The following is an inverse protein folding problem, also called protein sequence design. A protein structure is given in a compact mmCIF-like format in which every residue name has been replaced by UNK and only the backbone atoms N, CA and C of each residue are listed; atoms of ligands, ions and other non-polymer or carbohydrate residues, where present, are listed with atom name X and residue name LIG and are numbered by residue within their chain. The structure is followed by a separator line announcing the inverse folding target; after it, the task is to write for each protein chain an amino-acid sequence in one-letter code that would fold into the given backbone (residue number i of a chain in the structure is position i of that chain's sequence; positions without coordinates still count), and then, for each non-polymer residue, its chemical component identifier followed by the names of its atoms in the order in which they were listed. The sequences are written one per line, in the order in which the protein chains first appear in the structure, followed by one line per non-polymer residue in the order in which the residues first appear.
data_IF_004390074028
#
_entry.id   IF_004390074028
#
_cell.length_a   1.000
_cell.length_b   1.000
_cell.length_c   1.000
_cell.angle_alpha   90.00
_cell.angle_beta   90.00
_cell.angle_gamma   90.00
#
_symmetry.space_group_name_H-M   'P 1'
#
loop_
_entity.id
_entity.type
_entity.pdbx_description
1 polymer ?
#
# COMPACT_ATOMS: atom_id res chain seq x y z
N UNK A 1 43.79 -0.61 -27.00
CA UNK A 1 43.05 0.15 -25.59
C UNK A 1 41.16 0.18 -25.71
N UNK A 2 40.86 0.09 -24.50
CA UNK A 2 39.38 -0.36 -24.69
C UNK A 2 38.73 0.80 -24.31
N UNK A 3 37.94 1.11 -25.57
CA UNK A 3 36.32 2.04 -25.13
C UNK A 3 35.57 1.26 -24.59
N UNK A 4 35.26 2.35 -22.94
CA UNK A 4 34.32 2.32 -22.00
C UNK A 4 33.14 2.75 -22.58
N UNK A 5 31.57 2.01 -22.40
CA UNK A 5 30.17 2.34 -22.96
C UNK A 5 30.22 3.34 -21.84
N UNK A 6 29.39 4.38 -22.44
CA UNK A 6 28.88 5.32 -21.77
C UNK A 6 27.47 5.38 -22.01
N UNK A 7 27.17 4.39 -22.85
CA UNK A 7 25.11 3.85 -22.62
C UNK A 7 24.95 3.41 -21.74
N UNK A 8 25.29 2.87 -20.83
CA UNK A 8 25.20 2.22 -19.41
C UNK A 8 24.28 3.32 -18.09
N UNK A 9 24.77 4.51 -18.39
CA UNK A 9 24.65 5.49 -16.97
C UNK A 9 22.99 6.47 -17.26
N UNK A 10 22.91 6.67 -19.12
CA UNK A 10 21.71 7.12 -19.36
C UNK A 10 20.13 6.90 -18.74
N UNK A 11 20.19 5.17 -19.00
CA UNK A 11 18.93 4.69 -18.64
C UNK A 11 18.52 4.74 -17.26
N UNK A 12 19.63 4.54 -16.24
CA UNK A 12 18.87 4.58 -14.92
C UNK A 12 18.56 6.43 -14.07
N UNK A 13 18.71 7.14 -14.91
CA UNK A 13 18.62 8.36 -14.89
C UNK A 13 17.29 8.90 -15.13
N UNK A 14 16.85 8.27 -16.23
CA UNK A 14 15.39 8.08 -16.40
C UNK A 14 14.11 7.29 -15.92
N UNK A 15 14.63 6.36 -14.99
CA UNK A 15 13.89 5.50 -14.40
C UNK A 15 13.19 5.85 -12.91
N UNK A 16 14.54 6.56 -12.20
CA UNK A 16 13.89 7.54 -10.91
C UNK A 16 13.55 8.60 -11.05
N UNK A 17 13.09 9.22 -12.65
CA UNK A 17 11.83 10.11 -12.68
C UNK A 17 10.65 10.06 -12.83
N UNK A 18 10.37 8.47 -13.13
CA UNK A 18 8.69 7.77 -13.50
C UNK A 18 8.40 7.34 -12.20
N UNK A 19 9.14 7.35 -10.92
CA UNK A 19 8.33 6.37 -9.99
C UNK A 19 7.93 7.70 -9.43
N UNK A 20 9.35 8.93 -9.39
CA UNK A 20 9.04 10.50 -8.41
C UNK A 20 7.80 10.89 -9.67
N UNK A 21 7.52 11.05 -10.99
CA UNK A 21 6.36 11.33 -11.50
C UNK A 21 4.98 10.71 -11.57
N UNK A 22 5.23 9.46 -11.09
CA UNK A 22 3.99 8.71 -10.83
C UNK A 22 3.67 9.71 -9.23
N UNK A 23 4.44 9.17 -8.51
CA UNK A 23 3.81 10.20 -7.31
C UNK A 23 3.79 11.38 -6.85
N UNK A 24 4.28 11.96 -7.72
CA UNK A 24 4.07 13.58 -8.38
C UNK A 24 2.72 14.00 -8.49
N UNK A 25 2.35 13.54 -9.51
CA UNK A 25 1.28 13.12 -10.07
C UNK A 25 0.07 12.84 -9.37
N UNK A 26 -0.11 11.82 -8.79
CA UNK A 26 -0.99 11.33 -7.37
C UNK A 26 -0.77 12.40 -6.63
N UNK A 27 0.34 12.89 -5.96
CA UNK A 27 0.05 14.33 -5.07
C UNK A 27 -0.14 15.50 -5.61
N UNK A 28 -0.31 15.90 -7.21
CA UNK A 28 -0.87 17.24 -7.77
C UNK A 28 -2.31 16.86 -8.11
N UNK A 29 -2.75 15.45 -7.97
CA UNK A 29 -4.19 15.50 -8.21
C UNK A 29 -4.97 15.71 -6.61
N UNK A 30 -4.26 15.21 -5.89
CA UNK A 30 -4.68 15.50 -4.25
C UNK A 30 -4.63 17.00 -4.01
N UNK A 31 -3.66 17.89 -4.69
CA UNK A 31 -3.53 19.48 -4.28
C UNK A 31 -4.85 20.50 -5.51
N UNK A 32 -6.14 20.01 -4.68
CA UNK A 32 -6.85 21.25 -5.42
C UNK A 32 -6.42 22.55 -3.87
N UNK A 33 -6.02 23.68 -4.23
CA UNK A 33 -5.91 24.38 -3.66
C UNK A 33 -6.99 24.96 -2.76
N UNK A 34 -7.92 24.57 -1.25
CA UNK A 34 -8.96 25.95 -1.12
C UNK A 34 -7.99 27.17 -0.27
N UNK A 35 -8.68 28.07 -0.06
CA UNK A 35 -8.17 28.77 0.39
C UNK A 35 -8.18 28.58 1.71
N UNK A 36 -7.55 29.25 2.45
CA UNK A 36 -7.67 29.46 4.22
C UNK A 36 -8.66 30.74 4.40
N UNK A 37 -9.44 30.04 5.55
CA UNK A 37 -10.79 31.21 6.35
C UNK A 37 -10.40 30.31 7.68
N UNK A 38 -9.95 31.32 8.62
CA UNK A 38 -9.89 31.10 10.01
C UNK A 38 -11.42 31.11 10.49
N UNK A 39 -11.54 29.66 11.33
CA UNK A 39 -12.32 29.77 12.28
C UNK A 39 -13.85 28.83 12.06
N UNK A 40 -13.63 27.47 11.33
CA UNK A 40 -14.88 26.52 11.63
C UNK A 40 -14.57 25.63 12.38
N UNK A 41 -15.63 24.50 12.37
CA UNK A 41 -15.59 23.43 13.04
C UNK A 41 -14.50 22.31 12.69
N UNK A 42 -14.08 20.91 13.13
CA UNK A 42 -13.06 20.22 12.81
C UNK A 42 -13.12 19.58 11.53
N UNK A 43 -13.01 19.74 10.77
CA UNK A 43 -13.34 19.48 9.17
C UNK A 43 -13.16 17.97 9.26
N UNK A 44 -14.01 17.20 8.60
CA UNK A 44 -13.47 16.04 8.61
C UNK A 44 -13.23 15.21 7.60
N UNK A 45 -11.93 14.93 7.25
CA UNK A 45 -11.20 14.26 6.42
C UNK A 45 -11.73 12.65 5.94
N UNK A 46 -12.56 12.46 4.91
CA UNK A 46 -12.92 12.03 4.29
C UNK A 46 -11.99 11.29 2.96
N UNK A 47 -10.96 10.20 3.72
CA UNK A 47 -10.33 9.33 2.65
C UNK A 47 -11.01 8.60 1.71
N UNK A 48 -10.18 8.03 0.66
CA UNK A 48 -10.28 6.93 -0.36
C UNK A 48 -10.25 5.73 0.31
N UNK A 49 -11.25 4.81 -0.10
CA UNK A 49 -10.96 3.28 0.37
C UNK A 49 -9.06 2.81 0.28
N UNK A 50 -8.57 3.16 -0.69
CA UNK A 50 -6.99 2.88 -0.77
C UNK A 50 -6.28 3.98 0.20
N UNK A 51 -6.30 5.18 0.57
CA UNK A 51 -6.02 5.80 1.91
C UNK A 51 -6.18 5.62 2.61
N UNK A 52 -8.12 4.64 3.50
CA UNK A 52 -8.15 4.35 4.59
C UNK A 52 -8.18 2.72 5.11
N UNK A 53 -7.65 2.05 5.24
CA UNK A 53 -7.34 0.72 5.08
C UNK A 53 -8.23 0.31 6.64
N UNK A 54 -8.74 1.56 7.59
CA UNK A 54 -9.36 1.07 8.72
C UNK A 54 -10.98 1.34 8.21
N UNK A 55 -11.30 1.74 7.25
CA UNK A 55 -12.51 2.47 6.66
C UNK A 55 -13.56 3.45 7.86
N UNK A 56 -12.55 4.07 8.65
CA UNK A 56 -13.02 4.96 9.69
C UNK A 56 -12.60 6.68 9.00
N UNK A 57 -13.83 7.61 9.45
CA UNK A 57 -13.54 9.03 9.53
C UNK A 57 -12.44 9.40 10.63
N UNK A 58 -11.74 10.12 9.95
CA UNK A 58 -10.72 10.83 11.25
C UNK A 58 -10.81 12.41 10.93
N UNK A 59 -10.87 13.48 12.24
CA UNK A 59 -10.74 14.78 12.49
C UNK A 59 -9.06 15.51 11.26
N UNK A 60 -9.63 16.19 10.47
CA UNK A 60 -7.60 17.18 10.21
C UNK A 60 -7.15 16.92 11.28
N UNK A 61 -5.71 16.67 10.85
CA UNK A 61 -4.41 16.73 11.73
C UNK A 61 -3.65 17.51 11.79
N UNK A 62 -3.23 17.95 13.28
CA UNK A 62 -2.55 19.26 12.60
C UNK A 62 -0.80 18.40 12.62
N UNK A 63 -0.13 19.41 11.78
CA UNK A 63 1.83 19.02 11.14
C UNK A 63 2.28 18.51 12.49
N UNK A 64 1.65 19.39 13.97
CA UNK A 64 2.64 19.01 15.11
C UNK A 64 1.57 17.86 16.00
N UNK A 65 1.09 16.70 15.28
CA UNK A 65 0.44 15.69 15.63
C UNK A 65 1.82 14.67 16.36
N UNK A 66 1.03 14.16 17.77
CA UNK A 66 2.44 13.53 18.49
C UNK A 66 2.43 12.43 17.76
N UNK A 67 3.54 11.25 16.38
CA UNK A 67 3.60 10.46 16.11
C UNK A 67 3.97 9.28 17.17
N UNK A 68 4.76 9.71 18.46
CA UNK A 68 5.40 8.90 19.43
C UNK A 68 5.09 8.28 20.26
N UNK A 69 5.35 7.21 21.11
CA UNK A 69 4.57 6.56 22.09
C UNK A 69 4.31 7.93 23.36
N UNK A 70 4.71 9.01 23.42
CA UNK A 70 4.61 9.98 24.31
C UNK A 70 3.59 10.39 23.92
N UNK A 71 2.77 10.21 22.85
CA UNK A 71 1.27 10.35 22.79
C UNK A 71 0.11 9.90 23.84
N UNK A 72 0.74 8.88 24.18
CA UNK A 72 -0.19 7.99 25.34
C UNK A 72 0.27 8.22 26.86
N UNK A 73 -0.15 8.99 27.63
CA UNK A 73 -0.08 9.94 28.89
C UNK A 73 0.12 8.10 30.14
N UNK A 74 -0.93 7.23 29.89
CA UNK A 74 -1.24 5.89 30.89
C UNK A 74 -0.80 5.11 29.64
N UNK A 75 0.48 5.41 29.43
CA UNK A 75 1.08 4.09 28.49
C UNK A 75 1.25 2.49 29.57
N UNK A 76 0.32 1.11 29.67
CA UNK A 76 0.68 0.30 29.91
C UNK A 76 0.83 -1.17 28.76
N UNK A 77 1.35 -1.80 28.33
CA UNK A 77 1.52 -2.89 27.58
C UNK A 77 1.55 -4.13 27.95
N UNK A 78 1.18 -4.21 29.42
CA UNK A 78 0.66 -5.61 29.92
C UNK A 78 -0.65 -6.24 29.02
N UNK A 79 -0.21 -7.70 28.90
CA UNK A 79 -0.86 -8.24 27.79
C UNK A 79 -1.03 -7.99 26.45
N UNK A 80 -0.39 -7.26 26.00
CA UNK A 80 -0.40 -6.67 24.75
C UNK A 80 0.65 -7.56 23.75
N UNK A 81 0.56 -8.02 22.69
CA UNK A 81 1.38 -8.58 21.63
C UNK A 81 1.95 -6.97 20.48
N UNK A 82 3.16 -6.58 20.33
CA UNK A 82 3.85 -5.80 19.64
C UNK A 82 4.28 -6.59 18.19
N UNK A 83 3.70 -5.59 17.01
CA UNK A 83 3.70 -6.22 15.66
C UNK A 83 4.40 -4.71 15.33
N UNK A 84 5.08 -4.98 14.66
CA UNK A 84 6.01 -3.81 13.56
C UNK A 84 5.55 -4.12 11.94
N UNK A 85 4.42 -2.46 12.05
CA UNK A 85 3.86 -2.60 10.76
C UNK A 85 4.53 -1.85 9.92
N UNK A 86 4.51 -2.66 8.77
CA UNK A 86 5.58 -2.47 7.56
C UNK A 86 4.91 -1.08 6.81
N UNK A 87 5.34 -1.52 4.86
CA UNK A 87 5.55 -0.62 4.52
C UNK A 87 3.73 0.59 4.32
N UNK A 88 3.83 1.20 4.66
CA UNK A 88 2.28 2.02 4.53
C UNK A 88 2.70 3.15 3.22
N UNK A 89 1.15 3.13 2.22
CA UNK A 89 1.29 3.72 1.05
C UNK A 89 0.78 4.90 1.01
N UNK A 90 0.50 5.42 2.53
CA UNK A 90 -0.56 6.49 2.58
C UNK A 90 0.34 7.79 4.09
N UNK A 91 -0.32 8.64 3.79
CA UNK A 91 0.54 9.47 4.73
C UNK A 91 0.72 9.14 5.68
N UNK A 92 1.68 8.92 6.33
CA UNK A 92 2.24 8.25 8.07
C UNK A 92 1.41 9.34 9.41
N UNK A 93 1.11 10.23 9.14
CA UNK A 93 0.84 11.52 10.39
C UNK A 93 -0.86 10.34 10.29
N UNK A 94 -1.95 10.21 9.00
CA UNK A 94 -2.94 9.67 8.74
C UNK A 94 -3.03 8.52 9.80
N UNK A 95 -2.02 7.56 8.75
CA UNK A 95 -1.85 6.32 9.30
C UNK A 95 -2.51 5.89 10.30
N UNK A 96 -1.61 6.40 11.63
CA UNK A 96 -1.21 6.22 12.82
C UNK A 96 -2.58 7.02 13.75
N UNK A 97 -3.13 8.38 13.19
CA UNK A 97 -4.07 8.75 13.22
C UNK A 97 -5.50 7.88 12.98
N UNK A 98 -5.43 6.58 12.20
CA UNK A 98 -6.59 6.24 11.88
C UNK A 98 -6.37 5.50 12.83
N UNK A 99 -5.26 4.47 12.73
CA UNK A 99 -5.36 3.09 13.24
C UNK A 99 -5.54 3.62 15.20
N UNK A 100 -5.01 4.36 15.42
CA UNK A 100 -5.71 4.74 16.91
C UNK A 100 -6.84 4.84 17.05
N UNK A 101 -7.82 5.83 15.81
CA UNK A 101 -9.26 5.54 16.54
C UNK A 101 -10.07 4.38 15.86
N UNK A 102 -8.85 3.51 15.52
CA UNK A 102 -9.92 2.35 14.67
C UNK A 102 -10.12 0.89 16.01
N UNK A 103 -9.65 1.36 16.95
CA UNK A 103 -9.76 0.21 18.11
C UNK A 103 -9.19 -1.15 17.66
N UNK A 104 -8.45 -1.56 16.01
CA UNK A 104 -7.98 -2.24 16.06
C UNK A 104 -6.52 -2.49 16.70
N UNK A 105 -5.93 -1.17 17.20
CA UNK A 105 -5.07 -1.55 18.20
C UNK A 105 -5.09 -1.19 19.54
N UNK A 106 -4.44 -1.35 20.52
CA UNK A 106 -4.61 -0.12 21.68
C UNK A 106 -3.50 0.95 21.62
N UNK A 107 -2.42 0.68 20.94
CA UNK A 107 -1.20 1.35 20.69
C UNK A 107 -0.47 1.45 19.49
N UNK A 108 -0.84 2.51 18.98
CA UNK A 108 0.20 2.97 17.34
C UNK A 108 0.99 4.16 17.46
N UNK A 109 2.10 3.72 17.31
CA UNK A 109 2.93 4.99 17.57
C UNK A 109 3.91 4.50 16.46
N UNK A 110 4.84 5.96 16.10
CA UNK A 110 6.09 5.63 15.05
C UNK A 110 7.48 5.33 16.12
N UNK A 111 7.92 4.29 16.22
CA UNK A 111 9.52 4.26 16.82
C UNK A 111 10.63 4.41 16.10
N UNK A 112 11.47 5.28 16.55
CA UNK A 112 13.06 5.54 15.90
C UNK A 112 13.87 4.29 15.55
N UNK A 113 13.87 3.38 16.14
CA UNK A 113 14.30 2.34 16.02
C UNK A 113 13.35 1.21 15.10
N UNK A 114 12.58 0.91 15.13
CA UNK A 114 11.80 -0.28 14.17
C UNK A 114 10.73 0.56 13.32
N UNK A 115 10.51 1.65 13.34
CA UNK A 115 9.25 1.76 12.54
C UNK A 115 8.30 1.84 13.06
N UNK A 116 7.16 1.87 11.88
CA UNK A 116 5.62 2.07 12.67
C UNK A 116 5.29 0.53 13.76
N UNK A 117 5.00 0.77 15.11
CA UNK A 117 4.53 -0.04 16.05
C UNK A 117 3.16 0.17 16.38
N UNK A 118 2.46 -1.23 16.13
CA UNK A 118 1.37 -1.42 16.81
C UNK A 118 1.03 -2.17 18.24
N UNK A 119 0.91 -2.18 19.30
CA UNK A 119 0.47 -2.73 20.26
C UNK A 119 -1.09 -3.11 20.39
N UNK A 120 -1.01 -4.59 20.47
CA UNK A 120 -2.81 -5.10 20.18
C UNK A 120 -3.23 -6.20 21.09
N UNK A 121 -3.63 -6.15 21.85
CA UNK A 121 -4.83 -7.31 22.33
C UNK A 121 -4.95 -8.70 21.41
N UNK A 122 -4.97 -9.41 21.71
CA UNK A 122 -5.55 -11.35 20.94
C UNK A 122 -6.88 -11.26 20.19
N UNK A 123 -7.55 -10.50 20.59
CA UNK A 123 -8.47 -10.00 20.50
C UNK A 123 -8.99 -9.08 19.19
N UNK A 124 -7.91 -7.86 19.02
CA UNK A 124 -7.94 -6.91 18.66
C UNK A 124 -6.95 -7.08 17.21
N UNK A 125 -6.14 -8.53 17.48
CA UNK A 125 -5.40 -8.80 16.33
C UNK A 125 -6.41 -9.65 15.44
N UNK A 126 -7.43 -10.80 15.94
CA UNK A 126 -8.28 -11.50 15.26
C UNK A 126 -8.90 -10.49 14.18
N UNK A 127 -9.54 -9.24 15.27
CA UNK A 127 -10.31 -8.43 14.53
C UNK A 127 -10.35 -7.84 13.79
N UNK A 128 -8.46 -7.26 13.65
CA UNK A 128 -7.63 -6.93 12.25
C UNK A 128 -7.71 -7.53 11.05
N UNK A 129 -6.84 -9.42 11.67
CA UNK A 129 -7.15 -10.17 10.30
C UNK A 129 -8.53 -10.21 9.41
N UNK A 130 -9.31 -9.94 10.45
CA UNK A 130 -11.09 -10.51 9.47
C UNK A 130 -11.08 -9.16 8.82
N UNK A 131 -11.16 -8.02 9.27
CA UNK A 131 -11.17 -7.23 8.23
C UNK A 131 -10.03 -7.34 6.96
N UNK A 132 -8.87 -7.17 7.16
CA UNK A 132 -7.67 -7.47 6.74
C UNK A 132 -8.32 -8.58 5.17
N UNK A 133 -8.66 -9.86 5.54
CA UNK A 133 -9.23 -10.65 4.79
C UNK A 133 -10.60 -10.67 3.69
N UNK A 134 -11.23 -9.93 4.69
CA UNK A 134 -12.47 -9.24 4.62
C UNK A 134 -12.28 -8.08 3.53
N UNK A 135 -11.48 -7.18 3.23
CA UNK A 135 -10.85 -6.43 1.99
C UNK A 135 -9.99 -7.07 1.11
N UNK A 136 -9.32 -7.75 1.36
CA UNK A 136 -8.85 -8.95 -0.38
C UNK A 136 -10.06 -9.36 -0.73
N UNK A 137 -10.82 -10.31 0.05
CA UNK A 137 -12.28 -10.28 -0.80
C UNK A 137 -12.66 -9.68 -1.64
N UNK A 138 -13.03 -8.52 -0.91
CA UNK A 138 -14.08 -7.26 -1.57
C UNK A 138 -13.02 -6.50 -2.85
N UNK A 139 -11.93 -6.35 -2.84
CA UNK A 139 -11.15 -5.50 -3.67
C UNK A 139 -11.06 -6.55 -4.80
N UNK A 140 -10.69 -8.09 -5.00
CA UNK A 140 -10.65 -8.77 -5.97
C UNK A 140 -12.60 -9.30 -6.22
N UNK A 141 -13.33 -9.26 -5.55
CA UNK A 141 -15.01 -9.35 -6.05
C UNK A 141 -15.10 -8.04 -7.09
N UNK A 142 -14.68 -6.25 -6.55
CA UNK A 142 -14.84 -5.50 -6.96
C UNK A 142 -14.02 -5.04 -8.67
N UNK A 143 -13.05 -6.10 -9.03
CA UNK A 143 -12.06 -6.05 -9.65
C UNK A 143 -12.83 -7.15 -10.84
N UNK A 144 -13.80 -8.15 -10.29
CA UNK A 144 -14.00 -9.97 -10.85
C UNK A 144 -14.77 -9.36 -12.32
N UNK A 145 -15.16 -8.23 -13.00
CA UNK A 145 -15.68 -8.17 -14.22
C UNK A 145 -14.79 -7.21 -14.92
N UNK A 146 -13.72 -6.39 -14.47
CA UNK A 146 -12.95 -5.87 -15.07
C UNK A 146 -12.12 -6.65 -16.44
N UNK A 147 -11.78 -5.88 -17.49
CA UNK A 147 -11.65 -6.19 -18.99
C UNK A 147 -10.40 -6.26 -18.87
N UNK A 148 -9.69 -5.86 -18.83
CA UNK A 148 -7.65 -5.20 -18.55
C UNK A 148 -7.29 -6.04 -17.60
N UNK A 149 -7.90 -6.48 -16.78
CA UNK A 149 -6.59 -7.12 -15.45
C UNK A 149 -7.37 -8.06 -15.15
N UNK A 150 -7.16 -8.84 -14.16
CA UNK A 150 -8.09 -10.24 -13.25
C UNK A 150 -7.02 -10.32 -11.97
N UNK A 151 -7.25 -10.28 -11.05
CA UNK A 151 -6.35 -10.73 -9.78
C UNK A 151 -6.87 -11.90 -8.95
N UNK A 152 -6.26 -12.70 -8.64
CA UNK A 152 -6.52 -13.85 -7.64
C UNK A 152 -5.16 -13.60 -6.74
N UNK A 153 -5.46 -14.65 -5.67
CA UNK A 153 -4.88 -14.27 -4.71
C UNK A 153 -4.94 -15.52 -3.48
N UNK A 154 -3.82 -16.42 -3.31
CA UNK A 154 -3.42 -17.95 -2.89
C UNK A 154 -4.04 -18.03 -1.66
N UNK A 155 -4.55 -19.17 -1.26
CA UNK A 155 -5.26 -19.04 -0.32
C UNK A 155 -4.60 -18.72 1.31
N UNK A 156 -3.17 -18.85 1.22
CA UNK A 156 -2.22 -18.28 2.01
C UNK A 156 -1.56 -16.70 1.96
N UNK A 157 -1.97 -16.20 1.03
CA UNK A 157 -1.67 -14.64 0.69
C UNK A 157 -0.41 -14.68 0.79
N UNK A 158 0.16 -15.71 0.27
CA UNK A 158 1.54 -15.58 -0.41
C UNK A 158 1.79 -15.30 -1.97
N UNK A 159 1.05 -15.55 -2.79
CA UNK A 159 1.21 -15.82 -4.02
C UNK A 159 -0.18 -14.37 -4.90
N UNK A 160 0.13 -13.41 -5.41
CA UNK A 160 -0.75 -12.72 -5.96
C UNK A 160 -0.65 -12.99 -7.56
N UNK A 161 -1.43 -13.32 -8.20
CA UNK A 161 -1.67 -13.72 -9.63
C UNK A 161 -2.22 -12.07 -9.97
N UNK A 162 -1.61 -12.02 -11.30
CA UNK A 162 -2.11 -10.67 -11.97
C UNK A 162 -2.25 -10.68 -13.51
N UNK A 163 -3.58 -11.20 -13.99
CA UNK A 163 -3.37 -11.16 -15.68
C UNK A 163 -3.94 -9.80 -15.73
N UNK A 164 -3.06 -9.53 -17.31
CA UNK A 164 -2.98 -8.07 -17.59
C UNK A 164 -3.10 -7.94 -19.24
N UNK A 165 -4.25 -7.58 -19.48
CA UNK A 165 -4.02 -7.38 -21.07
C UNK A 165 -3.15 -6.19 -21.76
N UNK A 166 -2.37 -6.33 -22.42
CA UNK A 166 -1.73 -5.50 -23.30
C UNK A 166 -2.02 -3.79 -23.37
N UNK A 167 -3.39 -3.77 -23.63
CA UNK A 167 -3.85 -2.70 -23.90
C UNK A 167 -4.33 -1.75 -23.00
N UNK A 168 -4.07 -2.34 -21.53
CA UNK A 168 -3.70 -1.10 -19.92
C UNK A 168 -2.62 -0.18 -20.32
N UNK A 169 -1.77 -0.39 -20.64
CA UNK A 169 -1.05 0.65 -21.19
C UNK A 169 -1.41 1.99 -22.26
N UNK A 170 -3.07 1.69 -22.92
CA UNK A 170 -3.47 3.02 -23.35
C UNK A 170 -4.97 3.40 -22.55
N UNK A 171 -4.71 3.13 -21.34
CA UNK A 171 -5.73 3.48 -20.29
C UNK A 171 -5.40 3.73 -19.46
N UNK A 172 -4.81 5.31 -18.84
CA UNK A 172 -4.88 5.74 -17.94
C UNK A 172 -5.40 5.67 -16.57
N UNK A 173 -6.89 5.81 -16.83
CA UNK A 173 -7.46 5.62 -15.41
C UNK A 173 -7.45 4.07 -15.00
N UNK A 174 -7.76 2.92 -15.79
CA UNK A 174 -7.84 1.73 -15.76
C UNK A 174 -6.40 1.48 -15.09
N UNK A 175 -5.17 1.88 -15.64
CA UNK A 175 -3.99 1.77 -15.09
C UNK A 175 -3.87 1.99 -13.79
N UNK A 176 -4.57 3.07 -13.50
CA UNK A 176 -4.53 3.20 -12.10
C UNK A 176 -5.29 2.93 -11.22
N UNK A 177 -6.45 2.63 -11.15
CA UNK A 177 -7.60 1.92 -10.66
C UNK A 177 -6.91 0.29 -10.58
N UNK A 178 -6.34 -0.49 -11.96
CA UNK A 178 -5.50 -1.23 -11.37
C UNK A 178 -4.42 -1.34 -10.02
N UNK A 179 -3.86 -0.06 -10.10
CA UNK A 179 -2.16 0.03 -9.47
C UNK A 179 -3.14 0.12 -7.82
N UNK A 180 -4.08 1.33 -7.78
CA UNK A 180 -4.89 0.92 -6.23
C UNK A 180 -4.92 -0.31 -6.03
N UNK A 181 -5.73 -1.09 -6.21
CA UNK A 181 -6.50 -2.27 -5.96
C UNK A 181 -4.74 -2.96 -6.08
N UNK A 182 -4.23 -3.16 -6.51
CA UNK A 182 -2.50 -3.92 -6.62
C UNK A 182 -2.25 -3.26 -4.93
N UNK A 183 -1.93 -1.90 -5.01
CA UNK A 183 -1.28 -1.92 -3.26
C UNK A 183 -1.92 -1.95 -2.25
N UNK A 184 -3.69 -2.27 -2.41
CA UNK A 184 -4.26 -2.72 -1.32
C UNK A 184 -4.26 -3.82 -1.19
N UNK A 185 -4.30 -4.93 -2.13
CA UNK A 185 -3.87 -6.10 -1.67
C UNK A 185 -2.81 -6.63 -1.27
N UNK A 186 -1.54 -6.11 -1.88
CA UNK A 186 0.09 -5.84 -1.05
C UNK A 186 -0.24 -5.99 0.08
N UNK A 187 -0.63 -4.50 0.66
CA UNK A 187 -0.86 -4.20 1.58
C UNK A 187 -1.20 -5.08 2.71
N UNK A 188 -2.76 -5.26 2.44
CA UNK A 188 -3.50 -6.72 2.94
C UNK A 188 -2.93 -7.45 3.46
N UNK A 189 -2.35 -8.32 1.96
CA UNK A 189 -1.13 -9.29 2.64
C UNK A 189 0.13 -9.60 3.58
N UNK A 190 1.02 -8.46 3.50
CA UNK A 190 1.43 -7.72 4.32
C UNK A 190 1.14 -7.78 5.55
N UNK A 191 0.29 -6.92 5.79
CA UNK A 191 -0.89 -7.32 7.43
C UNK A 191 -1.23 -8.50 8.21
N UNK A 192 -1.92 -9.07 6.93
CA UNK A 192 -1.84 -10.83 7.03
C UNK A 192 -1.08 -11.37 7.53
N UNK A 193 0.00 -11.51 6.76
CA UNK A 193 1.47 -12.13 7.35
C UNK A 193 2.19 -11.31 8.46
N UNK A 194 2.62 -10.12 8.67
CA UNK A 194 2.95 -9.79 10.35
C UNK A 194 2.53 -9.84 11.56
N UNK A 195 0.32 -9.71 11.28
CA UNK A 195 -0.19 -10.34 12.36
C UNK A 195 -0.10 -11.91 12.88
N UNK A 196 -0.02 -12.77 11.75
CA UNK A 196 0.11 -14.00 11.98
C UNK A 196 1.39 -14.43 12.52
N UNK A 197 2.69 -13.15 12.79
CA UNK A 197 3.86 -13.85 13.30
C UNK A 197 4.56 -13.78 12.81
N UNK A 198 4.87 -13.83 10.85
CA UNK A 198 5.58 -14.12 9.95
C UNK A 198 6.56 -12.35 10.21
N UNK A 199 7.86 -13.07 10.25
CA UNK A 199 8.80 -11.43 10.49
C UNK A 199 9.40 -11.59 8.77
N UNK A 200 10.36 -12.45 8.41
CA UNK A 200 10.17 -12.05 6.63
C UNK A 200 9.13 -12.49 5.96
N UNK A 201 8.28 -11.61 5.96
CA UNK A 201 7.24 -12.00 4.39
C UNK A 201 7.69 -11.52 3.72
N UNK A 202 7.14 -12.02 2.54
CA UNK A 202 6.95 -11.63 1.07
C UNK A 202 5.78 -11.91 0.05
N UNK A 203 5.54 -11.44 -0.38
CA UNK A 203 4.31 -10.98 -1.45
C UNK A 203 5.25 -11.78 -2.67
N UNK A 204 5.12 -12.75 -3.76
CA UNK A 204 5.01 -13.11 -4.95
C UNK A 204 4.32 -12.48 -5.62
N UNK A 205 4.45 -11.99 -6.73
CA UNK A 205 3.29 -11.20 -7.71
C UNK A 205 3.57 -11.88 -8.84
N UNK A 206 2.94 -12.39 -9.78
CA UNK A 206 3.11 -13.08 -10.98
C UNK A 206 2.26 -12.45 -11.76
N UNK A 207 2.31 -11.59 -13.09
CA UNK A 207 2.11 -11.29 -13.83
C UNK A 207 1.91 -11.76 -15.42
N UNK A 208 1.00 -12.52 -15.69
CA UNK A 208 0.57 -12.86 -17.15
C UNK A 208 0.13 -11.92 -17.69
N UNK A 209 0.33 -12.38 -19.54
CA UNK A 209 -0.68 -11.60 -20.47
C UNK A 209 -2.04 -12.62 -20.30
N UNK A 210 -2.92 -12.08 -20.24
CA UNK A 210 -4.32 -12.72 -20.66
C UNK A 210 -4.74 -13.28 -21.87
N UNK A 211 -4.05 -12.54 -22.85
CA UNK A 211 -3.80 -13.33 -24.32
C UNK A 211 -3.26 -14.17 -24.71
N UNK A 212 -1.99 -14.62 -24.05
CA UNK A 212 -1.05 -15.99 -24.43
C UNK A 212 -0.99 -16.60 -23.38
N UNK A 213 -1.13 -15.94 -22.07
CA UNK A 213 -0.78 -16.93 -20.85
C UNK A 213 0.70 -16.94 -20.61
N UNK A 214 1.57 -15.99 -21.06
CA UNK A 214 3.19 -16.01 -20.99
C UNK A 214 3.11 -14.78 -19.39
N UNK A 215 4.18 -15.22 -19.09
CA UNK A 215 4.58 -14.74 -17.47
C UNK A 215 5.34 -13.44 -18.48
N UNK A 216 5.23 -12.38 -17.71
CA UNK A 216 5.63 -10.86 -17.89
C UNK A 216 6.60 -10.41 -16.98
N UNK A 217 5.93 -10.91 -15.61
CA UNK A 217 6.71 -10.62 -14.38
C UNK A 217 6.49 -11.37 -13.64
N UNK A 218 8.09 -11.66 -12.63
CA UNK A 218 7.57 -12.25 -11.64
C UNK A 218 8.35 -11.84 -9.98
N UNK A 219 7.81 -11.29 -9.70
CA UNK A 219 8.62 -10.20 -8.40
C UNK A 219 8.27 -10.98 -7.19
N UNK A 220 9.02 -10.41 -6.03
CA UNK A 220 9.30 -10.82 -4.77
C UNK A 220 9.18 -9.16 -3.97
N UNK A 221 7.91 -8.83 -3.53
CA UNK A 221 7.70 -7.76 -2.93
C UNK A 221 8.21 -8.05 -1.36
N UNK A 222 8.90 -6.71 -0.68
CA UNK A 222 9.25 -5.93 -0.76
C UNK A 222 10.57 -6.29 -1.52
N UNK A 223 11.15 -7.03 -1.75
CA UNK A 223 12.82 -7.24 -2.00
C UNK A 223 12.51 -6.67 -4.14
N UNK A 224 11.41 -6.23 -4.95
CA UNK A 224 11.47 -6.31 -5.95
C UNK A 224 10.15 -4.91 -6.22
N UNK A 225 10.50 -4.35 -7.21
CA UNK A 225 9.53 -3.40 -7.55
C UNK A 225 8.93 -3.73 -8.79
N UNK A 226 7.73 -3.32 -8.50
CA UNK A 226 6.56 -4.35 -9.93
C UNK A 226 6.42 -2.62 -11.21
N UNK A 227 6.69 -3.09 -12.35
CA UNK A 227 7.54 -2.55 -13.21
C UNK A 227 6.92 -2.60 -14.51
N UNK A 228 5.86 -2.50 -14.59
CA UNK A 228 5.28 -3.58 -15.89
C UNK A 228 5.33 -2.21 -17.06
N UNK A 229 5.88 -2.54 -18.33
CA UNK A 229 6.06 -1.21 -19.35
C UNK A 229 5.86 -2.39 -20.51
N UNK A 230 5.28 -1.18 -21.99
CA UNK A 230 5.57 -1.74 -23.15
C UNK A 230 7.20 -3.21 -23.68
N UNK A 231 8.65 -2.69 -22.59
CA UNK A 231 9.13 -3.49 -23.49
C UNK A 231 8.88 -4.60 -22.20
N UNK A 232 8.47 -4.53 -21.45
CA UNK A 232 7.89 -6.39 -20.65
C UNK A 232 7.50 -6.98 -21.68
N UNK A 233 6.50 -6.85 -22.58
CA UNK A 233 5.56 -7.35 -23.68
C UNK A 233 6.32 -7.71 -24.72
N UNK A 234 7.54 -6.88 -25.20
CA UNK A 234 8.38 -6.66 -26.45
C UNK A 234 9.47 -7.82 -25.95
N UNK A 235 9.61 -7.90 -25.18
CA UNK A 235 10.58 -8.77 -24.64
C UNK A 235 10.17 -10.35 -24.45
N UNK A 236 9.10 -10.62 -25.28
CA UNK A 236 7.90 -11.90 -24.75
C UNK A 236 8.34 -12.84 -26.40
#
# INVERSE_FOLDING_TARGET
MKKKNVVGIIIIALFAIGIVAALIVYKKMQMVPEKSQVGEEPETVVLSADENPFGIEIKKINEDYDLTRNYYKDYDNTGLQKYIIPVIFTDKRSYIAEMRESGYCQYGYESKEEGLVAEITEQQRKNWLELTEKDIKRVIEQNKDEELYHFRISDDYKILYLDVSKEILNSQSTFTAKMSSLMTLTYDSEIYHVLNGTKNWSLQIIVTDMETGNELENIKFPDEDYNLSIETWDNL
#
